data_IF_231084293376
#
_entry.id   IF_231084293376
#
_cell.length_a   1.000
_cell.length_b   1.000
_cell.length_c   1.000
_cell.angle_alpha   90.00
_cell.angle_beta   90.00
_cell.angle_gamma   90.00
#
_symmetry.space_group_name_H-M   'P 1'
#
loop_
_entity.id
_entity.type
_entity.pdbx_description
1 polymer ?
#
# COMPACT_ATOMS: atom_id res chain seq x y z
N UNK A 1 2.67 12.98 0.25
CA UNK A 1 3.11 11.20 0.21
C UNK A 1 3.04 11.03 0.74
N UNK A 2 3.15 9.90 1.78
CA UNK A 2 3.74 8.99 3.00
C UNK A 2 5.05 9.48 3.16
N UNK A 3 6.04 9.97 2.43
CA UNK A 3 7.41 10.12 2.64
C UNK A 3 8.37 8.97 2.89
N UNK A 4 7.78 7.95 2.39
CA UNK A 4 8.33 6.28 2.27
C UNK A 4 8.63 6.05 1.54
N UNK A 5 9.69 5.96 1.27
CA UNK A 5 10.27 5.10 -0.12
C UNK A 5 10.18 3.51 -0.36
N UNK A 6 10.21 3.37 -1.67
CA UNK A 6 9.47 1.57 -2.23
C UNK A 6 10.44 0.46 -1.69
N UNK A 7 12.06 1.02 -1.28
CA UNK A 7 12.68 -0.16 0.09
C UNK A 7 11.71 -0.29 1.30
N UNK A 8 11.70 0.81 1.71
CA UNK A 8 10.65 1.12 3.16
C UNK A 8 9.61 -0.03 3.20
N UNK A 9 8.86 0.66 2.12
CA UNK A 9 7.38 -0.13 1.69
C UNK A 9 7.95 -1.57 1.86
N UNK A 10 8.64 -2.23 0.72
CA UNK A 10 8.73 -3.60 0.92
C UNK A 10 9.07 -4.39 2.00
N UNK A 11 10.08 -3.73 2.80
CA UNK A 11 10.45 -4.04 4.18
C UNK A 11 9.39 -3.58 5.27
N UNK A 12 8.49 -2.80 5.49
CA UNK A 12 7.33 -3.29 5.75
C UNK A 12 6.40 -4.22 5.31
N UNK A 13 6.54 -4.18 4.11
CA UNK A 13 5.14 -5.72 4.33
C UNK A 13 6.32 -6.86 3.56
N UNK A 14 7.05 -6.63 4.55
CA UNK A 14 7.84 -8.37 3.89
C UNK A 14 7.87 -9.14 2.34
N UNK A 15 8.14 -8.43 1.17
CA UNK A 15 8.11 -8.46 0.29
C UNK A 15 9.46 -8.11 -0.43
N UNK A 16 9.85 -8.37 -1.68
CA UNK A 16 10.80 -8.05 -1.89
C UNK A 16 10.44 -6.27 -2.98
N UNK A 17 11.59 -5.63 -2.87
CA UNK A 17 11.59 -4.32 -3.50
C UNK A 17 11.09 -4.31 -5.12
N UNK A 18 11.58 -5.50 -6.08
CA UNK A 18 11.00 -6.03 -7.06
C UNK A 18 9.77 -5.65 -7.24
N UNK A 19 8.57 -6.77 -6.04
CA UNK A 19 7.43 -7.17 -5.95
C UNK A 19 6.65 -5.26 -6.06
N UNK A 20 7.36 -4.10 -5.11
CA UNK A 20 6.71 -3.19 -4.97
C UNK A 20 6.76 -2.22 -6.50
N UNK A 21 7.85 -2.16 -7.27
CA UNK A 21 8.32 -1.77 -7.82
C UNK A 21 7.21 -2.55 -9.61
N UNK A 22 7.56 -3.69 -9.17
CA UNK A 22 6.23 -4.37 -10.07
C UNK A 22 4.76 -3.94 -10.06
N UNK A 23 4.42 -3.67 -9.07
CA UNK A 23 3.18 -3.71 -8.54
C UNK A 23 2.61 -2.15 -8.64
N UNK A 24 3.24 -1.31 -8.41
CA UNK A 24 3.25 0.34 -8.73
C UNK A 24 3.67 0.57 -10.57
N UNK A 25 4.25 -0.33 -11.29
CA UNK A 25 4.26 -0.12 -12.40
C UNK A 25 2.99 -1.18 -13.31
N UNK A 26 2.06 -1.51 -12.69
CA UNK A 26 1.37 -2.34 -12.88
C UNK A 26 1.82 -3.55 -14.21
N UNK A 27 2.88 -4.16 -13.90
CA UNK A 27 3.84 -5.08 -15.01
C UNK A 27 2.44 -6.61 -13.85
N UNK A 28 2.37 -6.78 -13.30
CA UNK A 28 1.91 -8.05 -12.93
C UNK A 28 0.48 -7.73 -11.49
N UNK A 29 -0.12 -8.51 -12.15
CA UNK A 29 -1.10 -8.27 -10.67
C UNK A 29 -0.19 -9.50 -9.21
N UNK A 30 -0.15 -8.62 -8.20
CA UNK A 30 0.67 -9.61 -7.11
C UNK A 30 -0.22 -10.65 -6.64
N UNK A 31 0.44 -11.81 -6.04
CA UNK A 31 -0.14 -12.74 -5.32
C UNK A 31 -1.03 -12.00 -3.97
N UNK A 32 -2.53 -12.79 -3.89
CA UNK A 32 -3.18 -12.79 -2.62
C UNK A 32 -2.45 -11.93 -1.55
N UNK A 33 -1.36 -12.56 -0.88
CA UNK A 33 -0.78 -12.58 -0.14
C UNK A 33 0.38 -11.18 0.38
N UNK A 34 0.48 -10.72 -1.17
CA UNK A 34 1.57 -9.95 -0.89
C UNK A 34 0.79 -8.35 -1.26
N UNK A 35 -0.27 -8.46 -1.67
CA UNK A 35 -1.24 -7.42 -2.00
C UNK A 35 -1.67 -7.33 -0.25
N UNK A 36 -2.20 -8.27 0.15
CA UNK A 36 -2.40 -8.24 1.61
C UNK A 36 -1.52 -7.52 2.89
N UNK A 37 0.15 -7.92 2.12
CA UNK A 37 0.63 -7.40 3.04
C UNK A 37 1.04 -5.85 2.68
N UNK A 38 1.00 -5.55 1.42
CA UNK A 38 1.46 -4.23 1.37
C UNK A 38 0.20 -3.28 1.55
N UNK A 39 -1.17 -3.55 1.59
CA UNK A 39 -2.26 -3.03 2.17
C UNK A 39 -1.71 -2.72 3.76
N UNK A 40 -1.67 -3.82 4.45
CA UNK A 40 -1.16 -4.01 5.67
C UNK A 40 -0.09 -2.71 6.05
N UNK A 41 0.45 -2.63 5.62
CA UNK A 41 2.04 -1.64 5.75
C UNK A 41 1.34 -0.32 4.97
N UNK A 42 1.02 -0.13 4.27
CA UNK A 42 0.31 1.44 4.03
C UNK A 42 -0.67 1.27 5.09
N UNK A 43 -1.34 1.04 5.58
CA UNK A 43 -2.41 0.63 6.69
C UNK A 43 -1.65 1.50 8.07
N UNK A 44 -0.38 0.29 8.22
CA UNK A 44 0.61 0.98 9.34
C UNK A 44 1.26 2.09 9.55
N UNK A 45 1.44 2.58 7.96
CA UNK A 45 2.00 4.02 7.45
C UNK A 45 1.05 5.22 7.64
N UNK A 46 0.00 4.74 8.07
CA UNK A 46 -1.45 5.54 7.91
C UNK A 46 -2.03 6.08 7.00
N UNK A 47 -2.21 5.28 6.12
CA UNK A 47 -3.19 5.40 4.78
C UNK A 47 -4.91 4.23 5.28
N UNK A 48 -5.93 4.89 5.03
CA UNK A 48 -6.72 3.97 5.36
C UNK A 48 -8.17 3.60 4.20
N UNK A 49 -8.01 2.69 3.56
CA UNK A 49 -8.57 2.47 2.74
C UNK A 49 -10.07 2.85 2.64
N UNK A 50 -10.41 2.86 2.03
CA UNK A 50 -12.39 3.26 1.97
C UNK A 50 -13.25 2.22 0.83
N UNK A 51 -13.98 1.59 1.28
CA UNK A 51 -14.23 0.55 0.64
C UNK A 51 -15.37 1.12 -0.59
N UNK A 52 -16.15 1.00 -1.21
CA UNK A 52 -17.04 2.10 -2.15
C UNK A 52 -18.52 1.98 -2.26
N UNK A 53 -18.56 3.37 -1.78
CA UNK A 53 -19.85 3.60 -0.93
C UNK A 53 -20.57 4.78 -2.10
N UNK A 54 -20.56 3.97 -3.60
CA UNK A 54 -21.95 5.03 -4.84
C UNK A 54 -20.70 6.19 -5.03
N UNK A 55 -19.92 6.21 -4.56
CA UNK A 55 -19.47 6.75 -5.18
C UNK A 55 -17.19 6.71 -6.01
N UNK A 56 -17.38 5.22 -5.93
CA UNK A 56 -15.82 4.12 -5.86
C UNK A 56 -15.47 4.37 -4.56
N UNK A 57 -14.66 3.48 -5.10
CA UNK A 57 -13.03 2.94 -4.02
C UNK A 57 -12.17 4.52 -3.40
N UNK A 58 -11.96 4.51 -2.30
CA UNK A 58 -10.77 5.56 -2.02
C UNK A 58 -9.71 5.47 -0.98
N UNK A 59 -8.80 6.30 -0.90
CA UNK A 59 -7.81 6.21 0.56
C UNK A 59 -7.39 7.56 1.19
N UNK A 60 -7.55 7.88 2.37
CA UNK A 60 -7.07 8.85 3.29
C UNK A 60 -6.13 8.54 3.92
N UNK A 61 -5.48 9.73 4.30
CA UNK A 61 -4.96 10.08 5.75
C UNK A 61 -5.42 9.53 6.89
N UNK A 62 -5.06 8.92 7.94
CA UNK A 62 -5.11 9.39 9.41
C UNK A 62 -5.17 10.27 9.84
N UNK A 63 -5.38 11.03 10.87
CA UNK A 63 -5.33 12.65 11.47
C UNK A 63 -4.49 11.93 12.66
N UNK A 64 -3.41 12.39 12.99
CA UNK A 64 -2.35 12.85 13.99
C UNK A 64 -1.37 12.11 13.14
N UNK A 65 -0.81 11.70 12.62
CA UNK A 65 0.21 11.01 12.03
C UNK A 65 1.02 11.97 10.31
N UNK A 66 0.85 13.34 10.82
CA UNK A 66 1.85 14.25 10.02
C UNK A 66 2.20 14.83 11.02
#
# INVERSE_FOLDING_TARGET
MLGISQTELAQQASVSRQTVVDFERGARTPYTNNLTAIRSALEAAGVEFIPENGGGVGVRLRKGIA
#
